data_IF_064307294686
#
_entry.id   IF_064307294686
#
_cell.length_a   1.000
_cell.length_b   1.000
_cell.length_c   1.000
_cell.angle_alpha   90.00
_cell.angle_beta   90.00
_cell.angle_gamma   90.00
#
_symmetry.space_group_name_H-M   'P 1'
#
loop_
_entity.id
_entity.type
_entity.pdbx_description
1 polymer ?
#
# COMPACT_ATOMS: atom_id res chain seq x y z
N UNK A 1 5.29 10.73 7.51
CA UNK A 1 6.48 10.49 8.28
C UNK A 1 6.15 8.96 7.49
N UNK A 2 7.40 7.76 6.71
CA UNK A 2 6.84 6.99 6.43
C UNK A 2 7.42 6.00 7.71
N UNK A 3 6.49 5.36 7.89
CA UNK A 3 6.18 4.28 8.98
C UNK A 3 7.60 3.43 9.10
N UNK A 4 8.57 3.45 10.19
CA UNK A 4 9.85 2.56 9.99
C UNK A 4 9.54 1.11 9.55
N UNK A 5 10.82 1.25 8.45
CA UNK A 5 10.27 -0.64 7.61
C UNK A 5 11.20 -1.36 8.21
N UNK A 6 11.83 -0.90 9.58
CA UNK A 6 13.12 -1.77 10.35
C UNK A 6 12.47 -3.14 10.24
N UNK A 7 12.48 -3.79 9.79
CA UNK A 7 12.26 -5.75 10.53
C UNK A 7 11.06 -5.69 11.89
N UNK A 8 10.13 -5.01 11.87
CA UNK A 8 8.87 -5.22 12.42
C UNK A 8 8.22 -6.09 11.79
N UNK A 9 7.76 -7.23 11.48
CA UNK A 9 6.62 -7.87 10.65
C UNK A 9 5.72 -6.98 11.12
N UNK A 10 5.61 -5.43 10.46
CA UNK A 10 4.69 -4.33 10.56
C UNK A 10 3.14 -5.13 10.14
N UNK A 11 2.56 -4.77 11.12
CA UNK A 11 0.88 -5.28 11.21
C UNK A 11 -0.18 -4.94 9.91
N UNK A 12 0.35 -4.34 8.98
CA UNK A 12 -0.11 -3.72 7.37
C UNK A 12 -0.30 -4.55 6.99
N UNK A 13 -0.02 -6.32 7.12
CA UNK A 13 -0.75 -7.70 6.34
C UNK A 13 -1.70 -7.96 6.90
N UNK A 14 -2.46 -7.66 5.32
CA UNK A 14 -4.02 -7.74 5.63
C UNK A 14 -5.07 -6.17 5.87
N UNK A 15 -4.43 -5.51 5.52
CA UNK A 15 -5.17 -3.86 5.58
C UNK A 15 -6.09 -3.55 4.66
N UNK A 16 -5.57 -4.52 3.43
CA UNK A 16 -6.20 -4.12 1.93
C UNK A 16 -6.05 -2.22 1.86
N UNK A 17 -5.07 -2.15 2.10
CA UNK A 17 -5.03 -0.67 1.71
C UNK A 17 -4.28 -0.40 0.89
N UNK A 18 -4.30 0.78 0.36
CA UNK A 18 -3.36 1.14 -1.22
C UNK A 18 -2.74 2.09 -0.58
N UNK A 19 -1.54 2.29 -1.58
CA UNK A 19 -0.95 3.62 -0.86
C UNK A 19 -0.77 4.54 -0.91
N UNK A 20 -0.95 5.27 0.20
CA UNK A 20 -1.43 6.75 0.49
C UNK A 20 -0.59 7.77 0.57
N UNK A 21 -0.55 8.58 -0.80
CA UNK A 21 -0.26 9.55 -0.74
C UNK A 21 -1.12 10.99 -0.06
N UNK A 22 -0.60 11.61 1.02
CA UNK A 22 -1.35 12.66 1.69
C UNK A 22 -0.59 13.66 1.49
N UNK A 23 -1.03 14.75 1.18
CA UNK A 23 -0.81 16.24 0.74
C UNK A 23 -1.54 16.96 2.12
N UNK A 24 -0.68 17.75 2.78
CA UNK A 24 -0.78 19.26 3.34
C UNK A 24 -1.36 19.94 3.08
N UNK A 25 -2.55 20.66 3.51
CA UNK A 25 -3.39 21.95 2.63
C UNK A 25 -2.85 23.31 2.85
N UNK A 26 -0.94 23.05 3.31
CA UNK A 26 -0.88 24.44 2.72
C UNK A 26 0.48 24.30 1.60
N UNK A 27 0.27 23.05 1.08
CA UNK A 27 1.21 22.91 -0.53
C UNK A 27 -0.66 22.70 -1.65
N UNK A 28 -1.40 22.41 -1.31
CA UNK A 28 -2.25 22.21 -2.15
C UNK A 28 -3.50 23.14 -2.36
N UNK A 29 -3.45 24.40 -1.24
CA UNK A 29 -4.18 25.59 -1.33
C UNK A 29 -5.82 25.32 -1.17
N UNK A 30 -6.23 23.50 -0.67
CA UNK A 30 -7.55 23.26 -0.32
C UNK A 30 -6.94 23.45 1.41
N UNK A 31 -8.67 23.42 1.88
CA UNK A 31 -8.93 23.92 3.30
C UNK A 31 -8.77 22.37 3.98
N UNK A 32 -8.62 21.23 3.50
CA UNK A 32 -8.62 19.97 3.65
C UNK A 32 -7.27 19.19 3.48
N UNK A 33 -6.70 18.49 4.31
CA UNK A 33 -6.01 17.21 3.29
C UNK A 33 -6.43 16.80 2.49
N UNK A 34 -5.82 16.78 1.59
CA UNK A 34 -5.99 15.51 0.17
C UNK A 34 -4.97 14.14 0.46
N UNK A 35 -6.07 13.12 0.72
CA UNK A 35 -5.20 11.64 0.16
C UNK A 35 -5.78 10.98 -1.04
N UNK A 36 -4.67 10.43 -1.50
CA UNK A 36 -4.80 9.94 -2.83
C UNK A 36 -4.40 8.62 -2.64
N UNK A 37 -5.60 7.63 -2.53
CA UNK A 37 -4.95 6.01 -3.03
C UNK A 37 -4.33 5.57 -4.53
N UNK A 38 -3.13 5.03 -4.51
CA UNK A 38 -2.43 4.88 -5.24
C UNK A 38 -2.08 3.07 -5.69
N UNK A 39 -2.29 2.64 -6.79
CA UNK A 39 -1.64 1.42 -6.68
C UNK A 39 -2.63 0.56 -5.85
N UNK A 40 -2.20 -1.23 -6.04
CA UNK A 40 -3.20 -2.41 -5.68
C UNK A 40 -3.19 -2.82 -3.97
N UNK A 41 -4.53 -3.36 -3.80
CA UNK A 41 -4.70 -3.52 -2.38
C UNK A 41 -3.58 -4.38 -1.92
N UNK A 42 -2.68 -3.91 -1.14
CA UNK A 42 -1.50 -4.64 -0.36
C UNK A 42 -2.05 -5.84 0.23
N UNK A 43 -2.08 -7.11 -0.45
CA UNK A 43 -2.47 -8.58 0.19
C UNK A 43 -1.47 -9.09 1.06
N UNK A 44 -0.13 -8.66 0.84
CA UNK A 44 1.47 -9.29 1.47
C UNK A 44 1.86 -7.48 1.16
N UNK A 45 2.71 -7.72 3.13
CA UNK A 45 3.57 -6.45 3.17
C UNK A 45 4.49 -6.50 2.15
N UNK A 46 5.12 -7.19 1.39
CA UNK A 46 5.74 -7.07 0.19
C UNK A 46 5.64 -6.02 -0.76
N UNK A 47 4.36 -6.38 -1.31
CA UNK A 47 3.93 -5.51 -2.47
C UNK A 47 3.84 -4.04 -1.95
N UNK A 48 3.60 -3.96 -0.94
CA UNK A 48 3.73 -2.70 0.00
C UNK A 48 5.47 -1.95 -0.69
N UNK A 49 6.11 -2.43 0.17
CA UNK A 49 7.55 -2.09 -0.47
C UNK A 49 8.04 -1.87 -1.54
N UNK A 50 7.15 -3.15 -2.77
CA UNK A 50 7.88 -3.07 -4.27
C UNK A 50 7.19 -2.26 -4.50
N UNK A 51 6.20 -1.54 -4.05
CA UNK A 51 5.47 -0.39 -5.06
C UNK A 51 6.42 1.18 -4.69
N UNK A 52 6.76 1.00 -3.28
CA UNK A 52 7.36 2.30 -3.25
C UNK A 52 8.99 2.56 -3.79
N UNK A 53 9.40 1.05 -3.87
CA UNK A 53 10.67 1.36 -4.80
C UNK A 53 10.66 1.37 -5.92
N UNK A 54 9.38 1.06 -6.83
CA UNK A 54 9.08 1.70 -7.96
C UNK A 54 9.36 3.17 -7.79
N UNK A 55 8.40 3.92 -6.86
CA UNK A 55 7.62 4.96 -7.17
C UNK A 55 9.31 5.84 -6.60
N UNK A 56 10.05 5.55 -5.58
CA UNK A 56 11.55 5.87 -5.23
C UNK A 56 12.30 6.16 -6.68
N UNK A 57 12.63 5.08 -7.26
CA UNK A 57 13.35 4.72 -8.63
C UNK A 57 12.88 5.81 -9.48
N UNK A 58 11.56 6.10 -9.63
CA UNK A 58 10.97 6.66 -10.60
C UNK A 58 11.07 7.85 -10.35
N UNK A 59 10.86 8.50 -8.90
CA UNK A 59 11.86 9.73 -8.35
C UNK A 59 13.30 10.01 -8.79
N UNK A 60 13.87 9.18 -8.64
CA UNK A 60 15.55 9.29 -8.63
C UNK A 60 16.43 9.03 -9.73
N UNK A 61 15.64 7.87 -10.60
CA UNK A 61 16.45 7.72 -11.98
C UNK A 61 15.48 8.04 -13.23
N UNK A 62 14.40 8.56 -13.28
CA UNK A 62 13.27 9.06 -14.08
C UNK A 62 12.27 8.01 -15.05
N UNK A 63 11.96 8.19 -15.28
CA UNK A 63 11.04 7.41 -16.43
C UNK A 63 11.75 6.18 -17.22
N UNK A 64 12.98 6.50 -17.61
CA UNK A 64 13.61 5.93 -19.04
C UNK A 64 14.36 4.81 -18.35
N UNK A 65 14.88 4.99 -16.89
CA UNK A 65 15.93 3.79 -16.51
C UNK A 65 14.94 2.90 -15.74
N UNK A 66 13.85 2.93 -15.59
CA UNK A 66 13.11 1.89 -14.63
C UNK A 66 12.81 0.92 -15.38
N UNK A 67 13.13 -0.07 -14.95
CA UNK A 67 12.92 -1.92 -15.15
C UNK A 67 11.40 -1.61 -15.56
N UNK A 68 10.91 -2.00 -17.11
CA UNK A 68 9.34 -2.08 -16.78
C UNK A 68 8.65 -3.13 -16.46
N UNK A 69 7.60 -2.81 -15.58
CA UNK A 69 6.89 -4.19 -15.13
C UNK A 69 6.56 -5.23 -15.83
N UNK A 70 5.97 -5.98 -16.06
CA UNK A 70 5.63 -7.05 -17.00
C UNK A 70 3.74 -7.66 -16.55
N UNK A 71 2.82 -7.47 -17.25
CA UNK A 71 1.43 -7.57 -16.66
C UNK A 71 1.27 -9.12 -16.54
N UNK A 72 0.74 -9.31 -15.89
CA UNK A 72 0.63 -10.60 -15.46
C UNK A 72 -1.15 -10.86 -15.26
N UNK A 73 -1.68 -11.58 -15.91
CA UNK A 73 -2.81 -12.35 -15.46
C UNK A 73 -2.56 -13.23 -14.13
N UNK A 74 -3.15 -12.20 -12.91
CA UNK A 74 -3.50 -12.88 -11.31
C UNK A 74 -4.67 -13.81 -12.28
N UNK A 75 -4.59 -15.13 -12.59
CA UNK A 75 -5.91 -16.09 -12.30
C UNK A 75 -6.58 -16.17 -11.54
N UNK A 76 -7.66 -15.38 -10.88
CA UNK A 76 -7.87 -15.72 -9.56
C UNK A 76 -8.72 -17.10 -9.54
N UNK A 77 -8.82 -17.33 -8.22
CA UNK A 77 -9.64 -18.11 -8.21
C UNK A 77 -10.86 -18.59 -8.22
N UNK A 78 -11.97 -19.10 -9.21
CA UNK A 78 -12.83 -19.43 -9.66
C UNK A 78 -14.65 -19.20 -8.87
N UNK A 79 -13.41 -18.98 -7.59
CA UNK A 79 -15.03 -19.23 -6.60
C UNK A 79 -14.42 -18.26 -5.26
N UNK A 80 -13.84 -17.33 -5.72
CA UNK A 80 -13.33 -16.45 -4.64
C UNK A 80 -14.34 -15.38 -4.25
N UNK A 81 -14.88 -15.28 -5.67
CA UNK A 81 -16.18 -14.16 -5.38
C UNK A 81 -17.39 -14.90 -4.21
N UNK A 82 -17.02 -16.26 -4.57
CA UNK A 82 -17.88 -17.11 -3.89
C UNK A 82 -18.60 -16.35 -2.24
N UNK A 83 -17.28 -16.02 -1.22
CA UNK A 83 -17.13 -15.73 -0.08
C UNK A 83 -17.05 -14.56 -0.25
N UNK A 84 -17.22 -13.48 -0.95
CA UNK A 84 -17.29 -12.06 -0.80
C UNK A 84 -18.73 -11.56 -0.30
N UNK A 85 -19.48 -12.84 -1.33
CA UNK A 85 -21.13 -12.85 -1.36
C UNK A 85 -21.93 -13.55 -0.15
N UNK A 86 -21.15 -14.86 0.09
CA UNK A 86 -21.83 -15.38 1.42
C UNK A 86 -21.93 -14.99 2.80
N UNK A 87 -20.54 -14.21 3.06
CA UNK A 87 -20.21 -13.69 4.07
C UNK A 87 -21.31 -12.41 4.71
N UNK A 88 -21.51 -11.84 3.89
CA UNK A 88 -23.09 -10.87 4.24
C UNK A 88 -24.36 -11.36 4.71
N UNK A 89 -24.69 -12.27 3.78
CA UNK A 89 -25.73 -13.29 3.89
C UNK A 89 -25.55 -14.20 5.03
N UNK A 90 -24.61 -14.78 5.46
CA UNK A 90 -24.66 -15.34 7.14
C UNK A 90 -24.69 -14.32 7.55
N UNK A 91 -24.25 -13.05 7.88
CA UNK A 91 -24.25 -11.86 9.17
C UNK A 91 -25.60 -11.41 8.71
N UNK A 92 -26.32 -11.24 7.58
CA UNK A 92 -27.55 -10.71 7.59
C UNK A 92 -28.30 -11.73 8.19
N UNK A 93 -28.51 -12.88 8.20
CA UNK A 93 -29.20 -14.10 8.48
C UNK A 93 -29.25 -14.03 9.93
N UNK A 94 -28.11 -13.99 10.54
CA UNK A 94 -27.71 -13.97 12.27
C UNK A 94 -28.27 -13.22 12.97
N UNK A 95 -28.85 -12.06 12.06
CA UNK A 95 -29.16 -10.48 13.05
C UNK A 95 -30.48 -10.16 12.51
N UNK A 96 -30.89 -10.84 11.50
CA UNK A 96 -32.59 -10.51 11.28
C UNK A 96 -33.74 -11.12 11.80
N UNK A 97 -34.35 -10.89 12.68
CA UNK A 97 -35.91 -11.17 12.83
C UNK A 97 -36.47 -12.00 11.89
N UNK A 98 -36.14 -12.01 10.47
CA UNK A 98 -36.99 -12.03 9.47
C UNK A 98 -36.51 -13.65 8.36
N UNK A 99 -36.33 -14.07 9.17
CA UNK A 99 -35.40 -15.44 9.01
C UNK A 99 -36.56 -16.40 7.48
N UNK A 100 -37.78 -16.16 7.47
CA UNK A 100 -38.76 -16.69 6.05
C UNK A 100 -38.52 -15.56 4.97
N UNK A 101 -38.06 -14.37 5.04
CA UNK A 101 -37.90 -13.46 4.00
C UNK A 101 -36.60 -14.06 3.29
N UNK A 102 -35.50 -14.56 4.02
CA UNK A 102 -34.03 -14.81 2.96
C UNK A 102 -34.47 -16.40 2.05
N UNK A 103 -35.46 -17.41 2.85
CA UNK A 103 -35.97 -18.53 2.16
C UNK A 103 -36.77 -17.94 0.86
N UNK A 104 -37.38 -16.98 0.97
CA UNK A 104 -38.07 -16.83 -0.52
C UNK A 104 -37.01 -16.05 -1.28
N UNK A 105 -36.50 -15.72 -1.21
CA UNK A 105 -34.95 -15.08 -1.39
C UNK A 105 -33.76 -16.13 -2.45
N UNK A 106 -33.57 -16.83 -1.46
CA UNK A 106 -32.99 -18.44 -1.83
C UNK A 106 -33.20 -18.50 -3.54
N UNK A 107 -34.45 -18.50 -4.60
CA UNK A 107 -34.28 -19.08 -5.78
C UNK A 107 -33.54 -17.77 -6.52
N UNK A 108 -33.95 -16.71 -6.16
CA UNK A 108 -33.43 -15.80 -6.98
C UNK A 108 -31.57 -15.72 -6.70
N UNK A 109 -31.12 -15.72 -5.87
CA UNK A 109 -29.97 -16.04 -4.99
C UNK A 109 -29.09 -16.94 -5.60
N UNK A 110 -29.55 -18.34 -5.95
CA UNK A 110 -29.46 -19.43 -7.01
C UNK A 110 -28.83 -19.08 -8.05
N UNK A 111 -29.83 -18.46 -9.13
CA UNK A 111 -29.52 -18.26 -10.57
C UNK A 111 -28.78 -17.07 -10.45
N UNK A 112 -28.63 -16.07 -9.83
CA UNK A 112 -28.06 -14.73 -9.65
C UNK A 112 -26.30 -14.87 -9.16
N UNK A 113 -26.31 -15.44 -8.20
CA UNK A 113 -24.83 -15.94 -7.74
C UNK A 113 -24.19 -16.43 -8.77
N UNK A 114 -24.04 -17.39 -9.35
CA UNK A 114 -22.98 -18.06 -10.43
C UNK A 114 -23.18 -16.99 -11.52
N UNK A 115 -23.85 -16.09 -12.40
CA UNK A 115 -23.75 -15.38 -12.84
C UNK A 115 -23.00 -14.11 -12.30
N UNK A 116 -22.80 -13.22 -10.83
CA UNK A 116 -22.21 -12.65 -10.10
C UNK A 116 -21.03 -13.02 -10.13
N UNK A 117 -20.51 -14.35 -9.84
CA UNK A 117 -19.37 -15.36 -9.44
C UNK A 117 -18.80 -15.11 -10.60
N UNK A 118 -19.55 -15.54 -12.11
CA UNK A 118 -18.93 -15.79 -13.21
C UNK A 118 -17.97 -14.11 -14.12
N UNK A 119 -19.47 -13.40 -13.80
CA UNK A 119 -18.95 -11.66 -13.92
C UNK A 119 -17.99 -11.33 -13.11
N UNK A 120 -17.94 -11.65 -11.99
CA UNK A 120 -16.89 -11.20 -11.31
C UNK A 120 -15.04 -11.89 -11.63
N UNK A 121 -15.40 -12.82 -11.56
CA UNK A 121 -14.58 -14.15 -12.47
C UNK A 121 -13.43 -13.16 -13.65
N UNK A 122 -14.94 -13.20 -15.00
CA UNK A 122 -14.40 -12.13 -15.95
C UNK A 122 -13.88 -11.13 -15.88
N UNK A 123 -14.46 -10.15 -14.80
CA UNK A 123 -13.68 -8.96 -14.76
C UNK A 123 -12.64 -9.08 -13.73
N UNK A 124 -11.93 -9.90 -13.23
CA UNK A 124 -10.53 -10.38 -12.77
C UNK A 124 -9.63 -10.85 -13.73
N UNK A 125 -10.39 -11.56 -14.39
CA UNK A 125 -9.15 -11.89 -15.57
C UNK A 125 -9.46 -11.14 -16.39
N UNK A 126 -9.58 -10.23 -16.79
CA UNK A 126 -9.40 -8.91 -17.20
C UNK A 126 -8.38 -7.35 -16.76
N UNK A 127 -8.84 -7.52 -15.61
CA UNK A 127 -7.38 -6.83 -14.46
C UNK A 127 -6.46 -7.79 -14.41
N UNK A 128 -5.31 -6.99 -15.39
CA UNK A 128 -3.76 -6.82 -15.34
C UNK A 128 -3.29 -6.68 -14.33
N UNK A 129 -2.62 -7.59 -13.45
CA UNK A 129 -1.75 -6.47 -12.35
C UNK A 129 -0.44 -6.48 -13.02
N UNK A 130 0.38 -4.97 -12.91
CA UNK A 130 1.97 -4.87 -13.20
C UNK A 130 2.60 -5.90 -11.95
N UNK A 131 3.74 -6.80 -12.75
CA UNK A 131 4.45 -7.54 -11.77
C UNK A 131 5.69 -6.82 -11.67
N UNK A 132 5.95 -6.63 -10.79
CA UNK A 132 7.46 -5.97 -10.40
C UNK A 132 8.69 -6.97 -10.94
N UNK A 133 9.60 -6.68 -11.60
CA UNK A 133 10.98 -6.61 -12.11
C UNK A 133 11.51 -7.17 -10.25
N UNK A 134 12.21 -8.57 -10.63
CA UNK A 134 12.90 -9.08 -9.66
C UNK A 134 14.07 -8.36 -8.84
N UNK A 135 14.76 -7.22 -10.05
CA UNK A 135 15.44 -5.86 -8.73
C UNK A 135 14.70 -5.03 -8.21
N UNK A 136 13.20 -4.75 -8.19
CA UNK A 136 12.26 -4.18 -7.31
C UNK A 136 12.02 -4.98 -5.98
N UNK A 137 11.20 -6.50 -6.29
CA UNK A 137 10.84 -7.30 -5.52
C UNK A 137 12.66 -7.92 -4.27
N UNK A 138 13.99 -7.84 -4.90
CA UNK A 138 14.65 -8.17 -4.12
C UNK A 138 14.89 -6.80 -3.47
N UNK A 139 14.89 -6.02 -3.48
CA UNK A 139 15.00 -4.73 -2.37
C UNK A 139 14.83 -4.56 -1.11
N UNK A 140 15.87 -4.50 -0.24
CA UNK A 140 15.45 -4.50 1.11
C UNK A 140 15.80 -5.92 1.73
N UNK A 141 15.57 -6.99 1.06
CA UNK A 141 16.33 -8.31 1.32
C UNK A 141 17.64 -8.38 1.83
N UNK A 142 17.99 -8.87 3.12
CA UNK A 142 18.52 -9.70 3.72
C UNK A 142 19.92 -10.12 2.52
N UNK A 143 20.98 -9.35 2.32
CA UNK A 143 22.50 -9.35 1.77
C UNK A 143 22.24 -9.34 -0.14
N UNK A 144 20.89 -8.31 -0.16
CA UNK A 144 20.77 -7.19 -1.35
C UNK A 144 21.33 -5.78 -0.97
N UNK A 145 21.59 -5.34 -1.88
CA UNK A 145 21.58 -3.88 -2.03
C UNK A 145 20.51 -3.22 -1.47
N UNK A 146 21.16 -2.64 -0.37
CA UNK A 146 20.09 -1.73 -0.31
C UNK A 146 20.17 -0.15 -0.06
N UNK A 147 19.12 0.56 -0.40
CA UNK A 147 19.58 1.74 -1.24
C UNK A 147 20.21 3.05 -0.80
N UNK A 148 20.75 3.85 -1.03
CA UNK A 148 21.96 4.41 -0.49
C UNK A 148 20.75 5.72 0.27
N UNK A 149 20.69 5.87 1.62
CA UNK A 149 20.48 6.51 2.08
C UNK A 149 20.23 7.60 2.15
N UNK A 150 19.72 9.03 1.89
CA UNK A 150 20.02 10.00 1.84
C UNK A 150 20.55 11.53 2.53
N UNK A 151 21.65 11.22 2.29
CA UNK A 151 22.54 11.71 2.95
C UNK A 151 22.30 13.94 2.52
N UNK A 152 22.74 14.65 3.81
CA UNK A 152 23.22 15.97 3.52
C UNK A 152 24.19 16.72 2.50
N UNK A 153 24.33 15.78 1.72
CA UNK A 153 25.56 16.51 0.11
C UNK A 153 24.77 15.60 -1.17
N UNK A 154 23.56 15.18 -1.01
CA UNK A 154 22.54 15.13 -1.83
C UNK A 154 21.61 16.37 -2.14
N UNK A 155 21.59 17.17 -1.15
CA UNK A 155 20.93 18.03 -1.22
C UNK A 155 21.41 19.86 -1.37
N UNK A 156 21.22 20.34 -2.49
CA UNK A 156 22.05 21.79 -2.68
C UNK A 156 21.95 22.75 -1.82
N UNK A 157 22.86 23.66 -1.52
CA UNK A 157 23.88 23.86 -0.36
C UNK A 157 23.21 24.66 0.56
N UNK A 158 21.84 25.61 -0.18
CA UNK A 158 20.60 26.28 0.19
C UNK A 158 19.62 25.64 1.29
N UNK A 159 19.25 24.09 0.66
CA UNK A 159 18.63 23.01 1.51
C UNK A 159 19.52 22.78 2.30
N UNK A 160 20.27 22.40 2.17
CA UNK A 160 21.63 21.99 3.60
C UNK A 160 21.53 22.58 4.64
N UNK A 161 21.85 24.51 4.39
CA UNK A 161 21.74 25.13 4.80
C UNK A 161 20.39 25.77 6.38
N UNK A 162 19.43 25.26 4.91
CA UNK A 162 18.02 24.98 5.63
C UNK A 162 17.79 24.00 6.89
N UNK A 163 17.86 23.01 6.51
CA UNK A 163 18.34 21.76 7.25
C UNK A 163 18.62 22.15 8.39
N UNK A 164 20.08 22.43 8.61
CA UNK A 164 21.01 22.48 9.77
C UNK A 164 20.28 23.50 10.29
N UNK A 165 19.54 24.59 9.80
CA UNK A 165 18.90 25.46 10.77
C UNK A 165 17.84 25.24 11.72
N UNK A 166 17.37 24.12 11.04
CA UNK A 166 15.56 23.95 11.59
C UNK A 166 16.16 22.52 12.37
N UNK A 167 17.18 22.24 12.31
CA UNK A 167 17.76 20.39 12.98
C UNK A 167 16.84 20.63 14.49
N UNK A 168 17.10 21.66 14.95
CA UNK A 168 16.24 21.27 17.04
C UNK A 168 14.72 21.44 16.42
N UNK A 169 14.19 21.37 15.44
CA UNK A 169 12.73 20.98 15.59
C UNK A 169 12.63 19.92 14.99
N UNK A 170 13.50 19.08 14.75
CA UNK A 170 13.17 17.42 14.02
C UNK A 170 13.81 16.61 14.64
N UNK A 171 14.33 16.89 16.26
CA UNK A 171 14.58 15.83 16.85
C UNK A 171 14.17 14.64 17.49
N UNK A 172 14.41 13.87 17.16
CA UNK A 172 13.73 12.06 17.13
C UNK A 172 14.24 11.97 18.83
N UNK A 173 13.31 11.57 19.93
CA UNK A 173 13.45 11.21 20.88
C UNK A 173 13.88 9.86 21.04
N UNK A 174 14.79 9.06 21.75
CA UNK A 174 15.42 7.90 21.84
C UNK A 174 14.02 7.23 22.72
N UNK A 175 13.58 5.73 21.76
CA UNK A 175 12.88 5.07 22.68
C UNK A 175 13.39 4.77 24.18
N UNK A 176 14.49 4.60 24.46
CA UNK A 176 14.93 3.78 25.45
C UNK A 176 15.88 4.96 26.56
N UNK A 177 16.11 6.06 25.95
CA UNK A 177 16.69 7.27 27.15
C UNK A 177 15.99 8.40 27.65
N UNK A 178 14.41 8.29 26.13
CA UNK A 178 13.63 9.49 26.00
C UNK A 178 14.21 11.11 25.72
N UNK A 179 15.46 11.09 25.67
CA UNK A 179 15.99 12.16 25.59
C UNK A 179 15.86 12.64 23.98
N UNK A 180 16.09 13.62 23.49
CA UNK A 180 16.20 14.08 21.91
C UNK A 180 17.35 13.99 21.46
N UNK A 181 17.81 12.77 20.70
CA UNK A 181 18.66 12.44 19.65
C UNK A 181 18.95 13.80 18.86
N UNK A 182 20.54 14.19 19.37
CA UNK A 182 21.06 15.36 17.92
C UNK A 182 21.55 14.62 17.20
N UNK A 183 20.89 14.45 15.64
CA UNK A 183 21.68 13.42 14.96
C UNK A 183 23.18 14.58 14.33
N UNK A 184 23.22 15.54 14.54
CA UNK A 184 24.33 16.10 14.04
C UNK A 184 25.25 17.27 15.41
N UNK A 185 26.52 16.24 16.16
CA UNK A 185 27.69 16.34 16.53
C UNK A 185 28.13 15.26 17.25
N UNK A 186 29.14 14.52 16.41
CA UNK A 186 30.53 14.59 17.33
C UNK A 186 31.65 15.16 15.92
#
# INVERSE_FOLDING_TARGET
MPANFSNSDSDMGGTNMVNLMSFHPYKTGFPVAQSVGIGKNTYNSQDYKDEWEFIRRYMEEGPDNLPKPWLSTHLPMPLHGLSGHIKPMIHAAKNAPTFWMYILLIPVFLILLPFYTIGYFISECLCWQPRWPKVIRQAGRKGKTVPKETTLSDYPPSVQQAILDNRIEWGVRDDKTGKLIDYGNS
#
